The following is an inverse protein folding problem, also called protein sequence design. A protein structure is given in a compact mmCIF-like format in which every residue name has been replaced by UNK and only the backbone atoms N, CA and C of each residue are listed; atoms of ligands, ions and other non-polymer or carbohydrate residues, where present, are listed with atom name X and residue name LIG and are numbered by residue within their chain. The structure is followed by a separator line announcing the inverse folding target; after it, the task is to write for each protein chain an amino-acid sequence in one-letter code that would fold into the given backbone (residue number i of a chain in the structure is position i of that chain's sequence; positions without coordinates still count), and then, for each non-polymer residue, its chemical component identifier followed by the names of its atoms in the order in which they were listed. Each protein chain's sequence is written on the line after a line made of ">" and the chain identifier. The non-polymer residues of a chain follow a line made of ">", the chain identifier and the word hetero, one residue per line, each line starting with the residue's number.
data_IF_265207010072
#
_entry.id   IF_265207010072
#
_cell.length_a   1.000
_cell.length_b   1.000
_cell.length_c   1.000
_cell.angle_alpha   90.00
_cell.angle_beta   90.00
_cell.angle_gamma   90.00
#
_symmetry.space_group_name_H-M   'P 1'
#
loop_
_entity.id
_entity.type
_entity.pdbx_description
1 polymer ?
#
# COMPACT_ATOMS: atom_id res chain seq x y z
N UNK A 1 -13.69 3.08 -19.70
CA UNK A 1 -13.31 1.42 -20.59
C UNK A 1 -12.25 0.44 -20.27
N UNK A 2 -12.42 -0.13 -19.68
CA UNK A 2 -11.75 -1.34 -19.27
C UNK A 2 -12.66 -2.49 -19.00
N UNK A 3 -11.71 -3.24 -20.31
CA UNK A 3 -13.25 -4.44 -19.81
C UNK A 3 -13.50 -5.60 -19.10
N UNK A 4 -14.52 -6.22 -18.64
CA UNK A 4 -14.89 -6.55 -17.45
C UNK A 4 -15.07 -8.26 -18.40
N UNK A 5 -14.11 -9.03 -18.34
CA UNK A 5 -14.20 -10.38 -18.61
C UNK A 5 -13.60 -10.91 -17.34
N UNK A 6 -13.80 -10.91 -16.47
CA UNK A 6 -13.42 -12.21 -15.20
C UNK A 6 -14.60 -13.23 -15.59
N UNK A 7 -14.72 -14.28 -15.99
CA UNK A 7 -14.99 -15.45 -16.48
C UNK A 7 -15.42 -16.48 -15.48
N UNK A 8 -16.53 -16.84 -15.04
CA UNK A 8 -17.29 -17.72 -14.42
C UNK A 8 -16.43 -19.27 -14.73
N UNK A 9 -15.06 -19.23 -14.52
CA UNK A 9 -14.00 -20.56 -14.38
C UNK A 9 -13.83 -20.86 -13.14
N UNK A 10 -14.32 -19.93 -11.92
CA UNK A 10 -13.91 -20.47 -10.52
C UNK A 10 -14.74 -21.76 -10.42
N UNK A 11 -16.10 -21.36 -10.66
CA UNK A 11 -16.71 -22.81 -9.92
C UNK A 11 -16.08 -24.23 -10.39
N UNK A 12 -15.44 -24.47 -11.34
CA UNK A 12 -15.77 -25.94 -12.05
C UNK A 12 -14.45 -26.29 -11.50
N UNK A 13 -13.18 -25.31 -11.59
CA UNK A 13 -12.25 -25.73 -10.56
C UNK A 13 -11.97 -26.33 -9.27
N UNK A 14 -13.06 -25.59 -8.75
CA UNK A 14 -13.58 -25.87 -7.10
C UNK A 14 -14.45 -27.62 -6.79
N UNK A 15 -14.75 -27.75 -7.93
CA UNK A 15 -15.34 -29.11 -7.88
C UNK A 15 -14.27 -30.21 -8.10
N UNK A 16 -13.31 -30.17 -9.30
CA UNK A 16 -12.44 -30.87 -9.00
C UNK A 16 -11.43 -31.22 -7.88
N UNK A 17 -10.55 -29.40 -7.02
CA UNK A 17 -10.10 -29.26 -6.13
C UNK A 17 -10.47 -30.16 -4.83
N UNK A 18 -12.03 -30.33 -4.52
CA UNK A 18 -12.70 -31.02 -3.54
C UNK A 18 -12.35 -32.64 -3.83
N UNK A 19 -12.27 -33.29 -4.93
CA UNK A 19 -12.34 -34.38 -5.33
C UNK A 19 -10.68 -34.74 -5.09
N UNK A 20 -9.68 -34.43 -5.31
CA UNK A 20 -8.16 -34.50 -5.60
C UNK A 20 -7.29 -34.27 -4.31
N UNK A 21 -8.69 -33.63 -3.45
CA UNK A 21 -7.84 -32.60 -1.83
C UNK A 21 -8.56 -34.34 -0.53
N UNK A 22 -9.87 -34.49 -0.68
CA UNK A 22 -9.95 -35.35 0.15
C UNK A 22 -9.40 -36.36 -0.13
N UNK A 23 -8.73 -36.84 -1.37
CA UNK A 23 -8.11 -38.36 -1.12
C UNK A 23 -6.69 -38.07 -0.61
N UNK A 24 -5.94 -37.20 -0.02
CA UNK A 24 -5.30 -36.94 0.52
C UNK A 24 -5.16 -37.10 1.89
N UNK A 25 -5.73 -37.37 2.95
CA UNK A 25 -6.52 -37.78 4.46
C UNK A 25 -7.14 -38.50 4.76
N UNK A 26 -6.96 -39.74 3.63
CA UNK A 26 -7.70 -40.81 4.02
C UNK A 26 -6.79 -42.01 4.89
N UNK A 27 -7.27 -41.68 6.24
CA UNK A 27 -6.42 -42.72 7.23
C UNK A 27 -6.30 -41.93 8.52
N UNK A 28 -6.62 -42.19 9.93
CA UNK A 28 -6.11 -41.56 10.95
C UNK A 28 -4.91 -41.69 11.10
N UNK A 29 -4.07 -42.87 10.59
CA UNK A 29 -2.73 -42.88 10.28
C UNK A 29 -1.98 -42.10 10.10
N UNK A 30 -2.33 -41.22 8.92
CA UNK A 30 -1.36 -40.23 8.17
C UNK A 30 -1.52 -39.34 8.97
N UNK A 31 -2.63 -38.72 9.58
CA UNK A 31 -2.31 -38.12 10.81
C UNK A 31 -1.82 -38.35 11.85
N UNK A 32 -1.62 -39.37 12.33
CA UNK A 32 -0.74 -39.82 13.31
C UNK A 32 0.35 -39.54 13.01
N UNK A 33 0.95 -40.18 12.13
CA UNK A 33 2.16 -40.08 11.17
C UNK A 33 2.58 -38.18 11.26
N UNK A 34 2.08 -37.76 10.48
CA UNK A 34 2.71 -36.23 9.74
C UNK A 34 2.27 -35.24 11.62
N UNK A 35 1.69 -35.71 12.44
CA UNK A 35 1.27 -34.18 13.75
C UNK A 35 2.24 -35.47 14.82
N UNK A 36 2.64 -36.42 14.77
CA UNK A 36 3.71 -37.14 16.19
C UNK A 36 4.83 -36.62 15.68
N UNK A 37 5.63 -36.55 14.42
CA UNK A 37 6.76 -35.80 14.53
C UNK A 37 7.03 -34.50 14.88
N UNK A 38 6.00 -34.25 14.73
CA UNK A 38 5.93 -32.19 15.87
C UNK A 38 5.96 -31.94 17.00
N UNK A 39 6.87 -31.79 17.94
CA UNK A 39 6.78 -32.00 19.39
C UNK A 39 6.16 -30.93 20.12
N UNK A 40 5.32 -29.65 19.20
CA UNK A 40 5.00 -28.57 19.55
C UNK A 40 3.45 -28.95 19.90
N UNK A 41 2.48 -30.08 19.70
CA UNK A 41 1.50 -30.26 19.73
C UNK A 41 0.69 -30.67 21.28
N UNK A 42 0.04 -29.66 21.97
CA UNK A 42 -0.60 -29.94 23.41
C UNK A 42 -1.68 -31.24 23.11
N UNK A 43 -2.65 -31.34 21.98
CA UNK A 43 -3.90 -31.93 21.59
C UNK A 43 -4.49 -32.33 20.65
N UNK A 44 -4.23 -33.79 20.33
CA UNK A 44 -4.34 -34.83 19.30
C UNK A 44 -6.31 -34.34 19.21
N UNK A 45 -6.84 -34.11 20.44
CA UNK A 45 -8.23 -33.91 20.12
C UNK A 45 -8.34 -32.17 19.46
N UNK A 46 -7.60 -31.53 19.48
CA UNK A 46 -8.14 -29.92 18.99
C UNK A 46 -8.04 -30.36 17.15
N UNK A 47 -6.61 -31.13 17.31
CA UNK A 47 -6.47 -31.67 15.58
C UNK A 47 -7.36 -32.60 14.53
N UNK A 48 -7.82 -32.73 15.18
CA UNK A 48 -9.34 -33.71 14.77
C UNK A 48 -10.36 -33.01 15.02
N UNK A 49 -10.30 -32.18 15.54
CA UNK A 49 -11.72 -30.73 15.59
C UNK A 49 -11.48 -30.16 14.19
N UNK A 50 -10.44 -29.63 14.14
CA UNK A 50 -9.80 -28.85 13.16
C UNK A 50 -9.91 -29.50 11.30
N UNK A 51 -9.41 -30.83 11.28
CA UNK A 51 -9.60 -31.24 10.77
C UNK A 51 -11.18 -31.56 9.97
N UNK A 52 -12.25 -32.19 11.03
CA UNK A 52 -13.32 -32.53 10.63
C UNK A 52 -14.03 -31.17 10.06
N UNK A 53 -13.51 -29.73 11.02
CA UNK A 53 -13.97 -29.02 10.38
C UNK A 53 -13.75 -28.12 9.22
N UNK A 54 -12.43 -28.45 8.53
CA UNK A 54 -11.96 -28.15 7.78
C UNK A 54 -12.95 -29.19 6.46
N UNK A 55 -13.18 -30.67 6.68
CA UNK A 55 -13.67 -31.12 6.19
C UNK A 55 -15.04 -31.00 5.66
N UNK A 56 -16.01 -30.58 6.70
CA UNK A 56 -17.13 -29.77 6.24
C UNK A 56 -17.31 -29.11 6.24
N UNK A 57 -16.36 -27.96 5.59
CA UNK A 57 -15.85 -27.01 4.74
C UNK A 57 -16.25 -25.52 5.31
N UNK A 58 -15.63 -25.49 6.53
CA UNK A 58 -15.67 -24.85 7.63
C UNK A 58 -15.09 -23.36 7.40
N UNK A 59 -13.81 -23.83 6.61
CA UNK A 59 -13.16 -22.63 6.45
C UNK A 59 -13.86 -21.61 4.57
N UNK A 60 -14.37 -22.86 4.20
CA UNK A 60 -15.04 -21.98 2.91
C UNK A 60 -16.50 -21.11 3.10
N UNK A 61 -16.98 -21.25 4.76
CA UNK A 61 -18.15 -20.59 5.33
C UNK A 61 -17.52 -19.49 5.67
N UNK A 62 -16.13 -19.65 6.54
CA UNK A 62 -15.74 -18.16 6.83
C UNK A 62 -14.93 -17.35 5.93
N UNK A 63 -14.63 -18.04 4.31
CA UNK A 63 -14.62 -17.12 3.38
C UNK A 63 -16.02 -16.40 2.70
N UNK A 64 -17.00 -17.51 2.62
CA UNK A 64 -18.23 -16.95 2.20
C UNK A 64 -19.08 -15.91 2.92
N UNK A 65 -18.85 -15.34 4.69
CA UNK A 65 -18.88 -14.40 4.83
C UNK A 65 -18.38 -13.50 4.91
N UNK A 66 -17.51 -13.55 3.89
CA UNK A 66 -16.55 -12.32 3.54
C UNK A 66 -16.72 -11.89 1.74
N UNK A 67 -17.31 -13.20 1.05
CA UNK A 67 -17.79 -12.49 -0.12
C UNK A 67 -18.69 -12.07 -0.44
N UNK A 68 -18.65 -10.73 -1.46
CA UNK A 68 -20.37 -10.06 -1.12
C UNK A 68 -21.43 -10.83 -1.87
N UNK A 69 -22.41 -10.78 -2.15
CA UNK A 69 -23.38 -11.53 -2.33
C UNK A 69 -23.41 -11.34 -4.09
N UNK A 70 -23.89 -12.13 -4.36
CA UNK A 70 -23.87 -12.28 -5.96
C UNK A 70 -25.45 -11.87 -6.25
N UNK A 71 -26.79 -12.24 -5.54
CA UNK A 71 -27.54 -11.44 -5.71
C UNK A 71 -27.29 -9.72 -5.26
N UNK A 72 -27.80 -8.92 -6.41
CA UNK A 72 -27.54 -7.31 -6.11
C UNK A 72 -29.45 -6.95 -5.06
N UNK A 73 -30.02 -7.90 -5.03
CA UNK A 73 -31.24 -7.86 -3.88
C UNK A 73 -30.97 -7.84 -1.97
N UNK A 74 -29.75 -8.55 -2.34
CA UNK A 74 -29.38 -9.33 -0.75
C UNK A 74 -28.54 -7.54 0.38
N UNK A 75 -29.36 -7.64 0.84
CA UNK A 75 -28.63 -6.66 1.69
C UNK A 75 -27.42 -6.70 2.48
N UNK A 76 -27.18 -8.02 2.98
CA UNK A 76 -25.70 -8.39 3.39
C UNK A 76 -24.78 -7.63 2.84
N UNK A 77 -23.47 -7.34 3.60
CA UNK A 77 -22.19 -6.85 3.17
C UNK A 77 -21.70 -7.00 4.27
N UNK A 78 -20.58 -7.71 4.08
CA UNK A 78 -19.14 -8.13 5.06
C UNK A 78 -18.76 -6.93 5.37
N UNK A 79 -18.44 -6.72 7.14
CA UNK A 79 -17.81 -5.69 7.67
C UNK A 79 -16.69 -5.76 8.10
N UNK A 80 -15.69 -4.42 7.78
CA UNK A 80 -14.20 -4.55 8.22
C UNK A 80 -14.19 -5.50 9.70
N UNK A 81 -14.91 -5.82 10.50
CA UNK A 81 -14.78 -6.31 11.62
C UNK A 81 -14.72 -7.96 11.51
N UNK A 82 -15.21 -8.61 10.76
CA UNK A 82 -15.51 -9.74 10.20
C UNK A 82 -14.72 -10.15 9.40
N UNK A 83 -13.73 -8.90 8.22
CA UNK A 83 -12.50 -9.49 7.84
C UNK A 83 -10.88 -9.42 9.25
N UNK A 84 -11.82 -8.50 9.78
CA UNK A 84 -10.39 -8.80 10.81
C UNK A 84 -10.35 -9.90 12.25
N UNK A 85 -11.56 -10.42 11.84
CA UNK A 85 -11.74 -11.88 12.78
C UNK A 85 -11.02 -13.17 11.99
N UNK A 86 -11.87 -12.98 11.09
CA UNK A 86 -11.19 -14.20 10.07
C UNK A 86 -9.76 -14.52 10.30
N UNK A 87 -9.02 -13.03 9.68
CA UNK A 87 -7.75 -13.07 9.48
C UNK A 87 -6.96 -13.13 11.09
N UNK A 88 -7.44 -12.92 12.03
CA UNK A 88 -6.73 -13.01 13.95
C UNK A 88 -6.68 -14.50 14.07
N UNK A 89 -7.99 -15.70 13.39
CA UNK A 89 -8.46 -16.47 13.56
C UNK A 89 -7.51 -17.62 12.45
N UNK A 90 -6.52 -16.63 11.18
CA UNK A 90 -6.04 -17.72 10.22
C UNK A 90 -4.91 -17.48 10.88
N UNK A 91 -4.40 -16.81 11.35
CA UNK A 91 -3.24 -16.53 11.87
C UNK A 91 -2.74 -17.13 12.61
N UNK A 92 -3.96 -17.39 13.73
CA UNK A 92 -3.75 -18.09 15.21
C UNK A 92 -3.15 -20.14 14.52
N UNK A 93 -4.41 -20.03 13.43
CA UNK A 93 -4.57 -21.78 12.60
C UNK A 93 -3.12 -21.92 11.82
N UNK A 94 -2.66 -20.99 11.95
CA UNK A 94 -0.93 -21.36 10.74
C UNK A 94 -0.38 -22.37 11.03
N UNK A 95 -0.14 -22.86 12.31
CA UNK A 95 1.07 -23.85 13.04
C UNK A 95 0.29 -24.70 12.62
N UNK A 96 -0.67 -25.22 12.89
CA UNK A 96 -1.80 -26.32 12.61
C UNK A 96 -2.28 -27.48 11.20
N UNK A 97 -2.20 -26.14 10.27
CA UNK A 97 -2.77 -26.38 9.01
C UNK A 97 -1.56 -27.10 8.16
N UNK A 98 -2.26 -27.70 7.05
CA UNK A 98 -1.05 -28.29 5.80
C UNK A 98 -0.79 -26.88 5.24
N UNK A 99 0.61 -26.74 4.96
CA UNK A 99 0.76 -25.44 4.07
C UNK A 99 0.53 -25.32 2.82
N UNK A 100 -0.01 -26.26 1.90
CA UNK A 100 -0.49 -26.32 0.76
C UNK A 100 -2.38 -25.55 0.75
N UNK A 101 -3.31 -26.19 1.63
CA UNK A 101 -3.85 -25.90 2.26
C UNK A 101 -4.14 -25.07 2.74
N UNK A 102 -3.72 -24.16 3.46
CA UNK A 102 -3.57 -23.09 3.82
C UNK A 102 -3.08 -21.55 3.08
N UNK A 103 -1.46 -22.07 2.51
CA UNK A 103 -1.51 -21.40 1.12
C UNK A 103 -2.93 -20.93 -0.01
N UNK A 104 -4.09 -21.65 -0.13
CA UNK A 104 -4.79 -21.74 -0.39
C UNK A 104 -6.25 -20.87 -0.01
N UNK A 105 -6.01 -20.94 1.60
CA UNK A 105 -7.20 -20.04 2.20
C UNK A 105 -6.31 -18.53 1.99
N UNK A 106 -5.66 -18.23 2.48
CA UNK A 106 -4.95 -17.09 2.80
C UNK A 106 -5.11 -16.47 1.10
N UNK A 107 -4.41 -16.68 0.01
CA UNK A 107 -4.93 -16.17 -0.88
C UNK A 107 -6.35 -16.12 -1.43
N UNK A 108 -7.61 -16.97 -1.29
CA UNK A 108 -8.66 -16.02 -1.48
C UNK A 108 -8.84 -15.34 -0.02
N UNK A 109 -8.44 -15.09 1.03
CA UNK A 109 -8.84 -14.43 1.89
C UNK A 109 -7.92 -12.88 1.71
N UNK A 110 -6.64 -13.07 0.79
CA UNK A 110 -6.10 -11.55 0.28
C UNK A 110 -6.95 -11.07 -0.64
N UNK A 111 -7.29 -11.79 -1.53
CA UNK A 111 -8.14 -11.43 -2.75
C UNK A 111 -9.59 -10.93 -2.25
N UNK A 112 -10.39 -11.56 -1.59
CA UNK A 112 -11.46 -10.73 -0.77
C UNK A 112 -11.09 -9.60 0.14
N UNK A 113 -10.29 -9.71 0.80
CA UNK A 113 -9.76 -8.15 1.98
C UNK A 113 -9.58 -7.39 0.95
N UNK A 114 -8.67 -7.66 -0.58
CA UNK A 114 -8.30 -6.75 -1.32
C UNK A 114 -9.74 -5.83 -2.30
N UNK A 115 -10.53 -6.75 -2.40
CA UNK A 115 -11.95 -6.46 -3.16
C UNK A 115 -12.80 -5.47 -2.34
N UNK A 116 -12.93 -5.86 -1.25
CA UNK A 116 -13.75 -5.31 0.05
C UNK A 116 -13.41 -3.56 0.17
N UNK A 117 -11.99 -3.54 0.26
CA UNK A 117 -11.31 -2.28 0.32
C UNK A 117 -11.40 -1.48 -1.07
N UNK A 118 -11.45 -1.89 -1.98
CA UNK A 118 -11.31 -1.07 -3.37
C UNK A 118 -12.56 -1.07 -3.39
N UNK A 119 -13.48 -1.94 -3.89
CA UNK A 119 -14.77 -1.90 -4.53
C UNK A 119 -16.06 -2.39 -3.87
N UNK A 120 -15.83 -2.55 -2.47
CA UNK A 120 -17.13 -2.70 -2.11
C UNK A 120 -17.51 -1.46 -0.41
N UNK A 121 -16.25 -1.12 -0.41
CA UNK A 121 -16.02 0.11 0.83
C UNK A 121 -16.93 1.06 0.69
N UNK A 122 -18.16 1.62 1.53
CA UNK A 122 -18.75 2.70 1.16
C UNK A 122 -18.18 3.88 2.37
N UNK A 123 -18.48 4.82 1.94
CA UNK A 123 -18.52 6.37 2.86
C UNK A 123 -19.14 5.79 4.76
N UNK A 124 -20.15 5.32 4.59
CA UNK A 124 -20.99 4.46 6.20
C UNK A 124 -19.89 4.25 6.77
N UNK A 125 -18.94 2.68 5.90
CA UNK A 125 -18.04 2.16 6.87
C UNK A 125 -16.71 2.83 6.86
N UNK A 126 -16.57 3.50 5.75
CA UNK A 126 -15.19 4.33 6.26
C UNK A 126 -15.37 5.40 7.25
N UNK A 127 -16.61 6.23 8.12
CA UNK A 127 -17.03 6.86 9.14
C UNK A 127 -16.88 5.65 10.01
N UNK A 128 -17.47 4.44 10.09
CA UNK A 128 -17.27 3.89 11.34
C UNK A 128 -16.09 3.00 11.65
N UNK A 129 -14.96 2.66 10.67
CA UNK A 129 -13.75 1.76 10.54
C UNK A 129 -12.54 3.04 11.35
N UNK A 130 -12.33 2.07 12.77
CA UNK A 130 -11.33 2.88 13.36
C UNK A 130 -10.15 2.59 12.63
N UNK A 131 -8.98 3.38 12.98
CA UNK A 131 -7.67 3.26 12.93
C UNK A 131 -7.14 2.44 13.48
N UNK A 132 -7.66 1.54 14.53
CA UNK A 132 -7.16 0.27 14.79
C UNK A 132 -7.36 -0.90 14.15
N UNK A 133 -8.52 -0.98 13.55
CA UNK A 133 -9.05 -2.06 12.51
C UNK A 133 -8.21 -2.06 11.27
N UNK A 134 -7.96 -0.56 10.90
CA UNK A 134 -7.24 -0.56 9.28
C UNK A 134 -5.88 -1.37 9.74
N UNK A 135 -5.32 -0.93 10.85
CA UNK A 135 -4.05 -1.24 10.99
C UNK A 135 -3.82 -2.88 11.45
N UNK A 136 -5.22 -3.70 11.88
CA UNK A 136 -5.02 -4.68 12.91
C UNK A 136 -5.33 -5.82 11.53
N UNK A 137 -6.39 -5.03 10.39
CA UNK A 137 -6.04 -5.71 8.88
C UNK A 137 -5.02 -5.70 8.65
N UNK A 138 -3.73 -4.75 8.02
CA UNK A 138 -2.98 -4.49 7.13
C UNK A 138 -2.01 -5.09 7.82
N UNK A 139 -1.49 -5.07 8.64
CA UNK A 139 -0.40 -5.74 9.72
C UNK A 139 -0.50 -6.98 9.75
N UNK A 140 -1.86 -7.51 9.83
CA UNK A 140 -2.26 -9.12 10.14
C UNK A 140 -2.14 -9.68 8.58
N UNK A 141 -2.63 -8.82 7.99
CA UNK A 141 -2.48 -9.48 6.43
C UNK A 141 -1.03 -9.64 5.86
N UNK A 142 0.01 -8.38 6.35
CA UNK A 142 1.10 -8.13 6.97
C UNK A 142 2.03 -10.01 6.75
N UNK A 143 1.88 -9.68 7.86
CA UNK A 143 2.10 -11.00 8.86
C UNK A 143 1.70 -12.40 8.32
N UNK A 144 0.48 -12.61 7.74
CA UNK A 144 0.26 -14.11 7.27
C UNK A 144 0.63 -14.32 5.96
N UNK A 145 1.01 -12.89 5.08
CA UNK A 145 1.44 -13.32 3.86
C UNK A 145 2.90 -13.60 3.49
N UNK A 146 3.46 -13.05 4.74
CA UNK A 146 5.36 -13.14 5.00
C UNK A 146 5.12 -14.37 5.75
N UNK A 147 4.68 -15.26 6.53
CA UNK A 147 4.23 -15.99 6.86
C UNK A 147 4.55 -17.65 5.63
N UNK A 148 3.98 -17.10 4.91
CA UNK A 148 3.57 -18.04 3.41
C UNK A 148 4.92 -18.01 2.76
N UNK A 149 5.48 -16.72 2.87
CA UNK A 149 7.22 -16.49 2.00
C UNK A 149 8.22 -17.27 2.65
N UNK A 150 7.93 -17.44 4.34
CA UNK A 150 9.16 -18.10 4.70
C UNK A 150 9.11 -19.65 4.82
N UNK A 151 7.88 -19.90 4.84
CA UNK A 151 7.04 -21.32 4.80
C UNK A 151 7.80 -22.03 3.29
N UNK A 152 7.51 -21.23 2.31
CA UNK A 152 7.79 -21.91 0.83
C UNK A 152 9.30 -22.09 0.88
N UNK A 153 9.51 -21.17 1.27
CA UNK A 153 11.12 -20.85 1.05
C UNK A 153 11.89 -21.62 2.02
N UNK A 154 11.52 -22.34 2.77
CA UNK A 154 11.93 -23.47 3.43
C UNK A 154 11.40 -24.99 2.96
N UNK A 155 10.37 -24.73 2.11
CA UNK A 155 10.03 -26.10 1.42
C UNK A 155 11.17 -26.32 0.07
N UNK A 156 11.11 -25.05 -0.26
CA UNK A 156 12.29 -24.52 -2.02
C UNK A 156 13.67 -25.84 -1.48
N UNK A 157 14.16 -24.96 -0.05
CA UNK A 157 15.44 -25.27 -0.03
C UNK A 157 15.59 -26.86 0.47
N UNK A 158 14.07 -27.74 1.02
CA UNK A 158 14.54 -28.81 1.26
C UNK A 158 14.34 -29.38 0.13
N UNK A 159 13.22 -29.75 -0.50
CA UNK A 159 13.06 -30.29 -2.23
C UNK A 159 14.73 -30.15 -3.05
N UNK A 160 15.49 -28.57 -3.35
CA UNK A 160 16.60 -28.67 -3.53
C UNK A 160 18.09 -29.49 -2.77
N UNK A 161 17.91 -29.71 -1.58
CA UNK A 161 19.02 -30.66 -1.29
C UNK A 161 18.46 -32.20 -1.28
N UNK A 162 17.40 -32.53 -1.29
CA UNK A 162 16.89 -33.55 -1.80
C UNK A 162 17.51 -33.86 -4.02
N UNK A 163 18.44 -34.32 -4.20
CA UNK A 163 19.02 -34.46 -5.55
C UNK A 163 18.31 -35.02 -6.73
N UNK A 164 16.97 -35.40 -6.25
CA UNK A 164 16.30 -35.62 -7.62
C UNK A 164 16.06 -35.04 -8.34
N UNK A 165 16.33 -35.73 -9.76
CA UNK A 165 16.28 -34.71 -11.04
C UNK A 165 14.82 -33.90 -11.32
N UNK A 166 15.29 -33.00 -12.43
CA UNK A 166 13.63 -32.26 -12.36
C UNK A 166 13.08 -32.45 -13.50
N UNK A 167 12.56 -33.42 -13.35
CA UNK A 167 12.19 -34.08 -14.88
C UNK A 167 10.50 -33.80 -14.55
N UNK A 168 10.00 -32.73 -14.00
CA UNK A 168 8.47 -32.77 -13.56
C UNK A 168 8.22 -31.03 -13.62
N UNK A 169 8.09 -30.82 -14.97
CA UNK A 169 7.45 -29.38 -15.33
C UNK A 169 5.76 -28.87 -15.02
N UNK A 170 5.39 -29.89 -14.47
CA UNK A 170 3.88 -30.47 -14.15
C UNK A 170 3.17 -30.22 -12.92
N UNK A 171 2.97 -28.29 -12.75
CA UNK A 171 2.37 -28.30 -11.65
C UNK A 171 2.64 -27.72 -10.46
N UNK A 172 3.87 -26.20 -10.63
CA UNK A 172 3.66 -25.21 -9.54
C UNK A 172 2.75 -24.35 -10.28
N UNK A 173 1.40 -23.98 -9.96
CA UNK A 173 0.53 -23.21 -10.08
C UNK A 173 1.74 -21.09 -9.49
N UNK A 174 2.29 -21.24 -10.00
CA UNK A 174 3.24 -19.88 -10.01
C UNK A 174 2.07 -18.84 -8.97
N UNK A 175 2.15 -18.69 -7.69
CA UNK A 175 2.07 -18.37 -6.92
C UNK A 175 3.20 -17.39 -6.55
N UNK A 176 3.01 -15.98 -7.17
CA UNK A 176 4.91 -15.46 -7.39
C UNK A 176 4.56 -14.49 -5.95
N UNK A 177 4.98 -15.05 -4.91
CA UNK A 177 5.51 -14.56 -3.34
C UNK A 177 5.76 -13.19 -3.78
N UNK A 178 6.79 -12.84 -4.56
CA UNK A 178 7.11 -11.77 -4.82
C UNK A 178 6.16 -10.05 -4.71
N UNK A 179 4.64 -10.24 -4.81
CA UNK A 179 4.10 -9.73 -5.19
C UNK A 179 3.22 -9.49 -3.34
N UNK A 180 3.75 -10.18 -2.15
CA UNK A 180 3.54 -10.01 -0.96
C UNK A 180 3.10 -8.42 -0.77
N UNK A 181 4.50 -7.69 -0.06
CA UNK A 181 4.58 -6.58 -0.14
C UNK A 181 3.74 -5.45 -1.02
N UNK A 182 3.59 -5.70 -2.28
CA UNK A 182 2.45 -5.10 -3.33
C UNK A 182 1.19 -4.72 -2.74
N UNK A 183 0.77 -6.15 -2.11
CA UNK A 183 -0.65 -6.19 -2.19
C UNK A 183 -1.27 -5.30 -0.68
N UNK A 184 -0.61 -5.39 0.49
CA UNK A 184 -0.69 -4.93 1.49
C UNK A 184 0.09 -3.20 1.08
N UNK A 185 0.83 -2.88 0.78
CA UNK A 185 0.99 -1.63 -0.15
C UNK A 185 0.14 -0.92 -0.35
N UNK A 186 -0.53 -1.80 -1.79
CA UNK A 186 -1.69 -1.41 -2.54
C UNK A 186 -3.03 -0.79 -1.40
N UNK A 187 -3.11 -1.97 -0.58
CA UNK A 187 -3.93 -1.79 0.11
C UNK A 187 -4.72 -0.74 1.53
N UNK A 188 -3.02 -0.82 1.52
CA UNK A 188 -2.85 0.67 2.59
C UNK A 188 -3.24 2.21 1.62
N UNK A 189 -2.31 2.43 0.86
CA UNK A 189 -3.16 2.81 -0.45
C UNK A 189 -4.48 3.47 -0.64
N UNK A 190 -4.93 2.65 -1.07
CA UNK A 190 -6.33 1.93 -1.22
C UNK A 190 -7.09 2.82 -0.05
N UNK A 191 -7.23 1.93 1.53
CA UNK A 191 -7.94 3.14 2.65
C UNK A 191 -7.62 4.58 2.48
N UNK A 192 -5.66 4.88 2.33
CA UNK A 192 -5.79 5.99 2.60
C UNK A 192 -7.17 6.96 1.65
N UNK A 193 -6.47 6.56 0.21
CA UNK A 193 -7.91 7.23 -0.98
C UNK A 193 -9.01 7.34 -0.42
N UNK A 194 -9.57 6.37 0.05
CA UNK A 194 -10.69 6.49 0.68
C UNK A 194 -11.00 7.35 1.96
N UNK A 195 -9.93 7.51 2.65
CA UNK A 195 -10.50 8.34 3.95
C UNK A 195 -9.93 9.75 3.42
N UNK A 196 -8.99 9.84 2.56
CA UNK A 196 -8.95 11.58 2.44
C UNK A 196 -10.39 12.27 2.07
N UNK A 197 -11.50 11.13 0.87
CA UNK A 197 -12.22 11.76 0.56
C UNK A 197 -13.42 11.88 1.48
N UNK A 198 -12.90 11.64 2.33
CA UNK A 198 -14.10 11.37 3.64
C UNK A 198 -13.94 13.20 4.18
N UNK A 199 -15.46 13.60 3.96
CA UNK A 199 -15.81 14.86 4.35
C UNK A 199 -15.39 14.84 5.61
N UNK A 200 -15.30 13.83 6.50
CA UNK A 200 -14.40 14.09 7.99
C UNK A 200 -13.12 14.40 8.03
N UNK A 201 -12.86 15.69 8.79
CA UNK A 201 -11.25 16.16 8.90
C UNK A 201 -10.27 14.91 9.77
N UNK A 202 -10.56 13.79 10.42
CA UNK A 202 -10.08 13.20 11.47
C UNK A 202 -9.32 12.19 9.79
N UNK A 203 -10.53 11.92 9.46
CA UNK A 203 -10.23 10.79 9.15
C UNK A 203 -9.25 11.00 7.32
N UNK A 204 -9.27 12.54 7.00
CA UNK A 204 -8.54 13.15 6.11
C UNK A 204 -7.25 13.09 6.89
N UNK A 205 -6.80 13.13 7.73
CA UNK A 205 -5.43 13.12 8.60
C UNK A 205 -5.15 12.00 8.91
N UNK A 206 -5.93 11.11 8.87
CA UNK A 206 -5.50 9.34 9.15
C UNK A 206 -4.99 9.03 7.11
N UNK A 207 -5.89 9.25 6.40
CA UNK A 207 -5.01 9.20 5.32
C UNK A 207 -3.68 10.01 4.83
N UNK A 208 -3.78 10.86 5.36
CA UNK A 208 -2.56 11.44 5.13
C UNK A 208 -1.40 11.16 5.70
N UNK A 209 -1.85 10.47 7.35
CA UNK A 209 -0.52 9.56 7.62
C UNK A 209 0.01 8.08 7.08
N UNK A 210 -1.33 8.00 6.67
CA UNK A 210 -0.68 6.48 6.01
C UNK A 210 0.00 6.86 4.92
N UNK A 211 -0.07 8.34 3.89
CA UNK A 211 0.53 8.24 2.95
C UNK A 211 1.95 8.83 3.08
N UNK A 212 2.41 9.78 4.33
CA UNK A 212 3.62 10.06 5.38
C UNK A 212 4.18 8.74 5.34
N UNK A 213 3.68 7.88 5.99
CA UNK A 213 4.81 6.51 6.02
C UNK A 213 5.36 5.68 4.88
N UNK A 214 4.11 6.24 3.78
CA UNK A 214 4.80 5.61 2.56
C UNK A 214 5.81 6.55 1.78
N UNK A 215 5.90 7.55 1.91
CA UNK A 215 6.96 8.15 1.39
C UNK A 215 8.24 8.99 2.12
N UNK A 216 8.01 8.49 3.41
CA UNK A 216 9.38 7.99 4.60
C UNK A 216 9.75 6.43 4.15
N UNK A 217 9.00 5.75 3.78
CA UNK A 217 9.76 4.51 3.58
C UNK A 217 10.37 4.09 2.16
N UNK A 218 9.65 4.63 0.95
CA UNK A 218 9.93 5.31 -0.27
C UNK A 218 11.36 5.90 -0.32
N UNK A 219 11.37 7.03 0.51
CA UNK A 219 12.73 7.37 1.10
C UNK A 219 13.80 6.34 1.34
N UNK A 220 13.74 5.92 2.18
CA UNK A 220 14.49 5.41 3.05
C UNK A 220 15.11 4.01 2.39
N UNK A 221 14.29 3.47 1.53
CA UNK A 221 14.96 2.79 0.43
C UNK A 221 15.87 3.39 -1.02
N UNK A 222 15.43 4.53 -1.25
CA UNK A 222 16.15 5.24 -2.52
C UNK A 222 17.62 5.44 -1.65
N UNK A 223 17.50 6.01 -0.06
CA UNK A 223 18.80 6.22 0.23
C UNK A 223 19.88 4.74 1.15
N UNK A 224 19.09 3.94 0.99
CA UNK A 224 19.40 2.89 1.16
C UNK A 224 20.49 1.89 0.18
N UNK A 225 19.60 1.53 -1.14
CA UNK A 225 20.03 1.78 -2.23
C UNK A 225 21.41 2.21 -3.08
N UNK A 226 21.15 3.80 -3.13
CA UNK A 226 22.53 4.96 -2.80
C UNK A 226 23.38 4.26 -2.63
N UNK A 227 23.23 3.85 -1.39
CA UNK A 227 24.33 3.99 0.01
C UNK A 227 24.85 2.26 -0.42
N UNK A 228 24.54 1.18 -1.19
CA UNK A 228 24.90 0.04 -1.67
C UNK A 228 25.40 0.33 -2.57
N UNK A 229 24.84 1.41 -4.02
CA UNK A 229 25.60 1.40 -5.18
C UNK A 229 27.23 1.95 -4.53
N UNK A 230 27.17 2.75 -3.75
CA UNK A 230 28.65 3.71 -3.49
C UNK A 230 29.65 3.00 -2.57
N UNK A 231 29.43 1.84 -1.77
CA UNK A 231 30.35 1.05 -1.71
C UNK A 231 30.53 0.18 -2.70
N UNK A 232 32.02 0.33 -3.44
CA UNK A 232 32.67 0.06 -4.80
C UNK A 232 32.99 -1.39 -4.42
N UNK A 233 33.26 -1.68 -3.08
CA UNK A 233 33.33 -3.21 -2.96
C UNK A 233 32.26 -4.08 -1.62
N UNK A 234 31.54 -4.97 -2.40
CA UNK A 234 30.88 -5.64 -0.83
C UNK A 234 31.74 -6.24 0.11
N UNK A 235 31.82 -6.02 0.87
CA UNK A 235 32.43 -6.69 2.32
C UNK A 235 31.39 -8.05 2.05
N UNK A 236 32.01 -9.42 1.74
CA UNK A 236 31.09 -10.90 1.94
C UNK A 236 30.12 -10.45 3.04
N UNK A 237 30.15 -9.80 4.38
CA UNK A 237 29.53 -9.77 5.24
C UNK A 237 28.11 -8.43 4.87
N UNK A 238 28.52 -7.73 3.82
CA UNK A 238 27.35 -6.56 3.88
C UNK A 238 26.40 -7.75 2.48
N UNK A 239 27.26 -8.19 2.04
CA UNK A 239 26.55 -8.95 0.84
C UNK A 239 25.70 -10.31 1.39
N UNK A 240 26.15 -10.79 2.53
CA UNK A 240 25.25 -11.79 3.05
C UNK A 240 24.38 -11.45 3.79
N UNK A 241 24.46 -10.17 4.84
CA UNK A 241 23.46 -9.25 5.54
C UNK A 241 22.11 -9.13 4.03
N UNK A 242 22.74 -8.82 2.70
CA UNK A 242 21.64 -8.30 1.63
C UNK A 242 21.17 -9.54 1.49
N UNK A 243 21.71 -10.98 1.16
CA UNK A 243 21.15 -11.91 0.50
C UNK A 243 20.73 -12.75 1.97
N UNK A 244 20.60 -12.45 3.54
CA UNK A 244 19.60 -13.01 4.53
C UNK A 244 18.60 -11.68 4.23
N UNK A 245 18.66 -10.61 4.06
CA UNK A 245 17.67 -9.72 3.81
C UNK A 245 16.56 -9.99 2.49
N UNK A 246 16.90 -10.40 1.67
CA UNK A 246 16.40 -10.80 0.20
C UNK A 246 15.98 -12.21 0.62
N UNK A 247 16.29 -13.13 1.40
CA UNK A 247 16.03 -14.61 1.71
C UNK A 247 15.18 -14.36 3.03
N UNK A 248 14.67 -12.93 3.22
CA UNK A 248 13.41 -12.84 4.59
C UNK A 248 12.30 -12.14 3.37
N UNK A 249 12.59 -12.02 2.26
CA UNK A 249 11.73 -10.84 1.12
C UNK A 249 11.85 -9.83 1.73
N UNK A 250 12.23 -9.21 2.91
CA UNK A 250 12.24 -7.95 3.16
C UNK A 250 13.83 -7.03 2.15
N UNK A 251 13.64 -7.14 1.11
CA UNK A 251 14.03 -6.54 -0.04
C UNK A 251 12.89 -5.54 -0.86
N UNK A 252 13.16 -4.53 -0.66
CA UNK A 252 12.35 -3.56 -1.20
C UNK A 252 10.69 -3.05 -0.95
N UNK A 253 10.21 -2.75 -0.39
CA UNK A 253 9.02 -1.95 -0.52
C UNK A 253 8.21 -1.77 -1.39
N UNK A 254 7.64 -2.39 -2.31
CA UNK A 254 6.86 -2.13 -3.73
C UNK A 254 6.87 -0.89 -3.76
N UNK A 255 6.33 0.02 -3.10
CA UNK A 255 6.45 1.11 -3.36
C UNK A 255 7.57 1.72 -3.08
N UNK A 256 7.48 2.53 -4.42
CA UNK A 256 9.04 3.30 -5.00
C UNK A 256 8.70 4.97 -4.90
N UNK A 257 10.00 5.87 -4.77
CA UNK A 257 9.26 7.23 -5.26
C UNK A 257 8.32 7.86 -5.85
N UNK A 258 8.18 7.13 -7.46
CA UNK A 258 8.39 7.22 -8.49
C UNK A 258 7.02 6.32 -8.48
N UNK A 259 6.76 5.24 -8.27
CA UNK A 259 5.10 4.84 -8.28
C UNK A 259 4.53 5.26 -7.58
N UNK A 260 4.90 5.71 -6.22
CA UNK A 260 3.99 6.47 -5.11
C UNK A 260 3.94 8.04 -5.82
N UNK A 261 4.08 8.55 -6.11
CA UNK A 261 4.17 9.82 -7.11
C UNK A 261 2.88 9.37 -7.94
N UNK A 262 3.14 8.54 -9.38
CA UNK A 262 2.04 8.47 -9.60
C UNK A 262 0.94 7.84 -9.38
N UNK A 263 0.67 7.29 -8.40
CA UNK A 263 -0.19 6.57 -7.74
C UNK A 263 -1.37 7.86 -6.81
N UNK A 264 -0.25 9.65 -6.21
CA UNK A 264 -0.70 10.27 -6.18
C UNK A 264 -1.69 11.15 -7.06
N UNK A 265 -1.09 11.21 -7.77
CA UNK A 265 -2.03 11.69 -9.44
C UNK A 265 -2.53 10.81 -9.83
N UNK A 266 -2.87 9.39 -10.18
CA UNK A 266 -3.93 9.01 -10.42
C UNK A 266 -5.11 8.88 -9.67
N UNK A 267 -4.90 8.89 -8.22
CA UNK A 267 -5.94 9.11 -7.27
C UNK A 267 -6.21 10.87 -7.11
N UNK A 268 -5.59 11.57 -7.90
CA UNK A 268 -5.55 13.35 -7.78
C UNK A 268 -6.07 13.80 -6.35
N UNK A 269 -5.03 13.15 -5.59
CA UNK A 269 -4.74 13.54 -4.18
C UNK A 269 -4.30 14.79 -4.00
N UNK A 270 -3.34 15.78 -5.12
CA UNK A 270 -3.73 16.87 -4.72
C UNK A 270 -4.95 17.82 -5.24
N UNK A 271 -5.60 17.53 -6.38
CA UNK A 271 -7.05 18.27 -6.21
C UNK A 271 -7.51 18.11 -5.23
N UNK A 272 -7.93 16.71 -4.21
CA UNK A 272 -8.70 16.78 -3.34
C UNK A 272 -7.74 17.75 -1.95
N UNK A 273 -6.87 17.76 -2.10
CA UNK A 273 -6.26 18.85 -1.07
C UNK A 273 -6.23 20.23 -1.59
N UNK A 274 -6.74 20.80 -2.61
CA UNK A 274 -6.41 22.31 -2.77
C UNK A 274 -8.01 22.80 -3.30
N UNK A 275 -8.89 22.20 -4.43
CA UNK A 275 -9.77 21.68 -4.51
C UNK A 275 -11.02 21.23 -3.45
N UNK A 276 -10.78 20.33 -3.11
CA UNK A 276 -12.33 19.65 -2.93
C UNK A 276 -11.99 20.18 -1.29
N UNK A 277 -10.82 20.33 -0.69
CA UNK A 277 -10.62 21.00 0.70
C UNK A 277 -11.23 22.37 1.20
N UNK A 278 -12.01 22.32 1.66
CA UNK A 278 -12.36 24.24 2.69
C UNK A 278 -11.11 23.90 3.45
N UNK A 279 -10.72 23.47 4.22
CA UNK A 279 -10.19 23.46 5.54
C UNK A 279 -8.92 23.55 5.17
N UNK A 280 -8.00 25.01 6.02
CA UNK A 280 -6.91 25.24 6.12
C UNK A 280 -6.13 24.27 6.10
N UNK A 281 -6.40 23.55 8.05
CA UNK A 281 -5.40 22.47 8.36
C UNK A 281 -5.04 21.40 7.08
N UNK A 282 -6.33 21.06 6.25
CA UNK A 282 -5.45 19.61 5.31
C UNK A 282 -4.73 20.53 4.86
N UNK A 283 -4.53 21.53 4.03
CA UNK A 283 -3.22 22.26 3.37
C UNK A 283 -2.12 21.99 4.26
N UNK A 284 -2.17 22.82 5.64
CA UNK A 284 -1.32 22.73 6.69
C UNK A 284 -0.69 21.06 6.53
N UNK A 285 -0.86 20.58 6.93
CA UNK A 285 -0.85 18.70 7.26
C UNK A 285 -0.31 17.98 5.83
N UNK A 286 -0.86 18.65 4.93
CA UNK A 286 -0.27 18.20 3.21
C UNK A 286 0.87 18.68 2.59
N UNK A 287 1.33 19.76 3.24
CA UNK A 287 3.12 20.08 3.12
C UNK A 287 3.76 18.73 2.38
N UNK A 288 3.95 17.78 3.25
CA UNK A 288 4.65 17.24 2.82
C UNK A 288 4.40 16.00 1.20
N UNK A 289 3.39 16.20 1.07
CA UNK A 289 2.66 15.95 -0.16
C UNK A 289 3.03 16.61 -1.31
N UNK A 290 3.16 18.06 -1.33
CA UNK A 290 3.36 18.84 -2.02
C UNK A 290 5.23 18.82 -2.40
N UNK A 291 5.73 18.81 -1.55
CA UNK A 291 7.13 18.55 -1.36
C UNK A 291 7.85 17.67 -1.96
N UNK A 292 6.98 16.39 -1.44
CA UNK A 292 7.63 14.94 -2.25
C UNK A 292 7.25 15.21 -3.71
N UNK A 293 6.07 15.82 -4.22
CA UNK A 293 6.02 15.51 -5.28
C UNK A 293 6.60 17.00 -6.03
N UNK A 294 7.28 17.47 -5.51
CA UNK A 294 8.31 18.92 -6.28
C UNK A 294 9.29 18.13 -6.41
N UNK A 295 10.18 17.42 -5.39
CA UNK A 295 11.09 16.57 -5.65
C UNK A 295 11.47 15.57 -6.51
N UNK A 296 9.83 15.20 -6.28
CA UNK A 296 10.31 14.22 -7.88
C UNK A 296 9.67 14.49 -9.30
N UNK A 297 9.78 15.58 -9.25
CA UNK A 297 9.34 16.21 -10.35
C UNK A 297 7.78 16.07 -11.14
N UNK A 298 7.02 15.74 -10.17
CA UNK A 298 5.28 15.37 -10.61
C UNK A 298 4.40 16.84 -10.15
N UNK A 299 5.24 17.71 -9.63
CA UNK A 299 4.13 18.99 -9.02
C UNK A 299 4.61 19.27 -10.60
N UNK A 300 3.27 19.57 -11.66
CA UNK A 300 3.03 20.22 -12.72
C UNK A 300 2.79 21.93 -12.88
N UNK A 301 2.95 22.43 -13.46
CA UNK A 301 2.42 24.09 -13.96
C UNK A 301 1.31 24.29 -12.98
N UNK A 302 0.13 23.67 -14.07
CA UNK A 302 -1.41 23.21 -13.45
C UNK A 302 -1.94 23.09 -12.15
N UNK A 303 -0.89 22.42 -11.39
CA UNK A 303 -0.74 22.35 -10.03
C UNK A 303 -0.31 23.47 -9.16
N UNK A 304 0.10 23.96 -9.90
CA UNK A 304 0.66 25.78 -9.13
C UNK A 304 -0.49 26.41 -9.36
N UNK A 305 -0.98 26.41 -10.53
CA UNK A 305 -2.30 27.34 -10.92
C UNK A 305 -3.59 26.85 -10.01
N UNK A 306 -3.64 25.98 -10.09
CA UNK A 306 -4.62 25.18 -9.00
C UNK A 306 -4.81 26.10 -7.58
N UNK A 307 -3.37 25.47 -7.10
CA UNK A 307 -2.82 26.23 -5.57
C UNK A 307 -3.34 27.72 -5.21
N UNK A 308 -2.81 28.73 -6.89
CA UNK A 308 -2.91 30.04 -6.83
C UNK A 308 -4.18 30.84 -6.47
N UNK A 309 -5.10 29.69 -7.67
CA UNK A 309 -7.00 29.83 -7.85
C UNK A 309 -7.32 29.72 -6.20
N UNK A 310 -7.09 28.58 -6.01
CA UNK A 310 -7.55 28.33 -4.37
C UNK A 310 -7.12 29.08 -3.47
N UNK A 311 -6.18 29.93 -3.45
CA UNK A 311 -5.54 31.23 -2.23
C UNK A 311 -6.82 31.79 -3.10
N UNK A 312 -6.62 32.60 -4.36
CA UNK A 312 -7.55 33.78 -4.61
C UNK A 312 -9.04 33.34 -3.72
N UNK A 313 -9.59 32.97 -4.10
CA UNK A 313 -11.28 32.33 -4.10
C UNK A 313 -11.41 32.39 -2.85
N UNK A 314 -10.95 31.65 -1.83
CA UNK A 314 -11.18 31.54 -0.87
C UNK A 314 -10.83 31.82 0.71
N UNK A 315 -11.57 31.77 2.00
CA UNK A 315 -11.67 32.58 2.79
C UNK A 315 -10.23 32.81 3.39
N UNK A 316 -10.01 33.74 4.12
CA UNK A 316 -8.63 34.33 4.34
C UNK A 316 -7.38 33.12 5.32
N UNK A 317 -8.37 32.54 5.75
CA UNK A 317 -7.47 31.51 6.59
C UNK A 317 -6.81 30.15 5.59
N UNK A 318 -7.53 29.79 4.67
CA UNK A 318 -7.82 29.12 3.73
C UNK A 318 -5.99 29.42 2.63
N UNK A 319 -6.45 30.75 2.17
CA UNK A 319 -5.41 31.88 1.51
C UNK A 319 -4.33 31.86 1.78
N UNK A 320 -4.43 31.99 3.31
CA UNK A 320 -3.16 32.02 4.01
C UNK A 320 -2.29 30.72 4.14
N UNK A 321 -2.98 30.00 4.47
CA UNK A 321 -2.45 28.53 4.33
C UNK A 321 -1.67 28.00 2.51
N UNK A 322 -2.20 28.28 1.92
CA UNK A 322 -2.15 27.87 0.34
C UNK A 322 -1.11 28.81 0.34
N UNK A 323 -0.85 29.88 0.02
CA UNK A 323 -0.05 30.91 -0.15
C UNK A 323 0.93 30.64 1.11
N UNK A 324 1.67 30.58 2.05
CA UNK A 324 2.54 30.21 2.44
C UNK A 324 3.45 28.76 2.12
N UNK A 325 2.22 27.80 1.70
CA UNK A 325 2.71 26.48 0.84
C UNK A 325 3.69 27.33 -0.70
N UNK A 326 2.78 28.30 -1.46
CA UNK A 326 3.74 28.53 -2.71
C UNK A 326 4.62 28.95 -2.38
N UNK A 327 5.09 29.79 -1.31
CA UNK A 327 6.14 30.58 -0.93
C UNK A 327 7.14 29.44 -0.81
N UNK A 328 6.68 28.35 0.27
CA UNK A 328 7.65 27.00 0.10
C UNK A 328 8.16 26.88 -1.18
N UNK A 329 7.16 26.28 -1.89
CA UNK A 329 7.77 25.61 -2.97
C UNK A 329 8.44 26.82 -3.85
N UNK A 330 8.33 27.82 -3.60
CA UNK A 330 8.92 28.99 -4.58
C UNK A 330 10.08 29.03 -4.05
N UNK A 331 10.37 29.03 -2.48
CA UNK A 331 11.93 29.22 -1.44
C UNK A 331 12.90 27.79 -2.35
N UNK A 332 12.59 26.52 -3.11
CA UNK A 332 13.23 25.62 -3.59
C UNK A 332 12.62 25.00 -5.06
N UNK A 333 11.84 26.18 -5.84
CA UNK A 333 11.31 26.04 -7.26
C UNK A 333 12.61 26.31 -8.41
N UNK A 334 12.92 25.79 -9.15
CA UNK A 334 13.37 25.85 -10.54
C UNK A 334 13.43 27.32 -10.97
N UNK A 335 13.71 28.12 -12.02
CA UNK A 335 13.15 29.09 -12.78
C UNK A 335 12.28 28.60 -13.40
N UNK A 336 11.76 27.81 -14.29
CA UNK A 336 10.78 28.38 -15.25
C UNK A 336 9.36 28.26 -13.97
N UNK A 337 9.47 27.72 -13.01
CA UNK A 337 7.84 27.93 -12.12
C UNK A 337 7.98 28.94 -11.34
N UNK A 338 9.33 29.56 -10.99
CA UNK A 338 9.70 30.73 -10.39
C UNK A 338 9.18 31.65 -11.37
N UNK A 339 9.25 31.81 -13.03
CA UNK A 339 8.91 32.40 -13.51
C UNK A 339 6.96 32.36 -13.55
N UNK A 340 6.61 31.14 -14.10
CA UNK A 340 5.11 31.13 -13.91
C UNK A 340 4.84 31.86 -12.80
N UNK A 341 4.60 31.56 -11.75
CA UNK A 341 4.56 32.51 -10.30
C UNK A 341 4.55 33.63 -10.18
N UNK A 342 5.85 34.54 -10.75
CA UNK A 342 6.13 35.72 -10.95
C UNK A 342 5.14 36.37 -11.80
N UNK A 343 4.82 35.31 -12.90
CA UNK A 343 3.46 36.08 -13.80
C UNK A 343 2.01 35.94 -13.05
N UNK A 344 1.63 35.14 -12.69
CA UNK A 344 0.73 35.20 -11.60
C UNK A 344 0.52 36.24 -10.67
N UNK A 345 1.77 36.32 -9.75
CA UNK A 345 1.85 38.06 -9.29
C UNK A 345 1.61 38.98 -10.08
N UNK A 346 1.98 39.28 -10.82
CA UNK A 346 1.91 40.50 -11.90
C UNK A 346 0.29 40.79 -12.39
N UNK A 347 -0.28 39.44 -12.21
CA UNK A 347 -1.28 39.56 -12.83
C UNK A 347 -2.59 39.46 -11.99
N UNK A 348 -1.76 40.05 -10.44
CA UNK A 348 -2.95 40.17 -9.69
C UNK A 348 -3.21 41.71 -9.41
N UNK A 349 -4.17 42.25 -8.91
CA UNK A 349 -4.68 43.39 -8.64
C UNK A 349 -4.05 43.81 -7.36
N UNK A 350 -3.65 45.05 -7.53
CA UNK A 350 -3.32 45.77 -6.51
C UNK A 350 -4.20 45.57 -5.34
N UNK A 351 -5.34 45.88 -5.70
CA UNK A 351 -6.52 46.02 -4.03
C UNK A 351 -6.30 44.12 -3.76
N UNK A 352 -5.60 43.11 -4.26
CA UNK A 352 -5.78 41.73 -3.48
C UNK A 352 -4.49 41.49 -3.11
N UNK A 353 -3.27 42.58 -3.27
CA UNK A 353 -1.99 42.22 -3.15
C UNK A 353 -1.69 42.32 -1.39
N UNK A 354 -1.45 41.54 -0.77
CA UNK A 354 -1.68 41.11 0.82
C UNK A 354 0.46 40.94 1.10
N UNK A 355 0.40 41.04 2.18
CA UNK A 355 1.67 41.09 3.00
C UNK A 355 2.24 39.27 2.14
N UNK A 356 1.67 38.45 2.35
CA UNK A 356 2.16 37.07 2.05
C UNK A 356 2.57 36.90 0.29
N UNK A 357 1.38 37.98 -0.81
CA UNK A 357 1.78 38.00 -2.02
C UNK A 357 3.61 39.17 -2.03
N UNK A 358 3.55 39.71 -0.81
CA UNK A 358 4.51 40.54 -1.17
C UNK A 358 6.07 39.40 -0.72
N UNK A 359 5.91 39.05 0.05
CA UNK A 359 6.81 37.93 0.77
C UNK A 359 6.83 37.04 -0.41
N UNK A 360 5.99 36.16 -1.01
CA UNK A 360 6.10 35.30 -2.27
C UNK A 360 6.98 36.22 -3.00
N UNK A 361 6.41 37.48 -3.36
CA UNK A 361 7.68 38.09 -4.70
C UNK A 361 9.02 38.36 -4.23
N UNK A 362 9.56 38.38 -2.99
CA UNK A 362 10.56 38.28 -2.49
C UNK A 362 11.74 37.38 -2.55
N UNK A 363 10.86 35.86 -2.09
CA UNK A 363 11.20 35.09 -2.38
C UNK A 363 11.61 34.68 -3.51
N UNK A 364 11.01 34.32 -4.67
CA UNK A 364 11.20 34.39 -6.47
C UNK A 364 12.29 35.21 -6.72
N UNK A 365 12.37 36.89 -6.14
CA UNK A 365 13.45 37.35 -6.52
C UNK A 365 14.83 37.41 -6.01
N UNK A 366 14.94 36.69 -4.67
CA UNK A 366 15.52 35.88 -3.91
C UNK A 366 16.71 34.96 -4.53
N UNK A 367 16.13 33.68 -4.85
CA UNK A 367 15.72 32.79 -5.45
C UNK A 367 16.39 33.14 -7.07
N UNK A 368 15.70 33.47 -7.94
CA UNK A 368 16.40 33.62 -8.94
C UNK A 368 17.56 34.35 -9.07
N UNK A 369 18.26 35.48 -8.21
CA UNK A 369 19.33 36.00 -7.92
C UNK A 369 20.49 34.82 -7.42
N UNK A 370 20.23 33.94 -6.64
CA UNK A 370 21.01 32.83 -6.50
C UNK A 370 20.87 31.92 -7.52
N UNK A 371 20.41 31.48 -8.34
CA UNK A 371 20.19 30.61 -9.43
C UNK A 371 21.31 31.22 -10.40
N UNK A 372 21.16 32.65 -11.06
CA UNK A 372 21.83 33.10 -11.77
C UNK A 372 23.31 33.20 -11.25
N UNK A 373 23.83 33.69 -10.00
CA UNK A 373 25.33 33.65 -9.53
C UNK A 373 25.52 32.25 -9.65
N UNK A 374 25.09 31.10 -9.25
CA UNK A 374 25.21 29.81 -9.34
C UNK A 374 25.53 29.38 -10.66
N UNK A 375 24.90 29.44 -11.71
CA UNK A 375 25.07 29.52 -13.23
C UNK A 375 26.18 30.74 -13.66
N UNK A 376 26.43 31.45 -13.02
CA UNK A 376 27.87 32.12 -13.48
C UNK A 376 29.17 31.33 -12.86
N UNK A 377 29.02 31.09 -11.56
CA UNK A 377 29.96 30.48 -11.08
C UNK A 377 30.75 29.24 -11.35
N UNK A 378 29.39 28.06 -12.41
CA UNK A 378 30.12 27.20 -13.33
C UNK A 378 30.18 27.75 -14.23
N UNK A 379 30.48 28.27 -15.35
CA UNK A 379 30.61 28.87 -16.28
C UNK A 379 31.91 29.28 -16.61
N UNK A 380 33.00 30.15 -15.15
CA UNK A 380 33.87 30.14 -15.09
C UNK A 380 34.89 29.11 -14.73
N UNK A 381 34.17 27.86 -14.33
CA UNK A 381 35.28 26.78 -13.94
C UNK A 381 35.34 25.63 -15.37
#
# INVERSE_FOLDING_TARGET
>A
MYDHRMSNNSTGHILEIKQEHSALFEGPELVQAYFFERETYNSLFFLFHLQAFARAGGFDLFLMILEPPSDKTCTFRPQMDNFVRVLNLLISLREFMDPVFFEGIVVRFRDLAMDFVKNQITEEDMRTITKHQVTSLTNGLDRLLNYMMVTKRHQERQTASSLAEPDSDLYSPTFHLENVQKYVDLMQLQFAAHLIRMPVLEKKFSGFAIISQKIKDARTQKEQQKALKASKEPTSDAQRRLDEADAFGRKGKWVTTEHLAEWLEEQRVFSLIFEGSLHSEVIKKSSFIVEFLYNTGHLKANQLDLMWEGAMKKHEAYKTATLKMIIYVASKARLPELRHLFDKVKETPLNQVDKFIVILLKTIAKNIATTIDTDQSKASQ
#
